data_IF_037069815060
#
_entry.id   IF_037069815060
#
_cell.length_a   1.000
_cell.length_b   1.000
_cell.length_c   1.000
_cell.angle_alpha   90.00
_cell.angle_beta   90.00
_cell.angle_gamma   90.00
#
_symmetry.space_group_name_H-M   'P 1'
#
loop_
_entity.id
_entity.type
_entity.pdbx_description
1 polymer ?
#
# COMPACT_ATOMS: atom_id res chain seq x y z
N UNK A 1 2.68 -4.89 -3.48
CA UNK A 1 2.49 -3.78 -2.39
C UNK A 1 1.21 -3.26 -1.62
N UNK A 2 0.14 -2.71 -2.14
CA UNK A 2 -0.93 -2.52 -1.31
C UNK A 2 -1.84 -3.39 -0.31
N UNK A 3 -1.76 -4.43 -0.55
CA UNK A 3 -1.67 -5.90 0.46
C UNK A 3 -0.98 -5.71 1.54
N UNK A 4 0.16 -5.73 1.47
CA UNK A 4 1.46 -5.96 2.10
C UNK A 4 1.00 -4.57 3.27
N UNK A 5 0.92 -4.04 2.17
CA UNK A 5 0.49 -2.48 3.38
C UNK A 5 -0.85 -3.09 4.76
N UNK A 6 -1.98 -3.09 4.36
CA UNK A 6 -2.69 -3.87 4.79
C UNK A 6 -2.20 -4.84 5.96
N UNK A 7 -1.78 -6.24 5.32
CA UNK A 7 -1.27 -6.94 6.01
C UNK A 7 -0.29 -6.88 7.11
N UNK A 8 0.67 -6.14 7.42
CA UNK A 8 1.35 -4.95 8.22
C UNK A 8 0.87 -4.21 9.23
N UNK A 9 -0.33 -3.37 9.08
CA UNK A 9 -1.60 -2.52 9.86
C UNK A 9 -2.45 -3.89 10.31
N UNK A 10 -2.36 -4.39 10.36
CA UNK A 10 -2.73 -5.57 11.47
C UNK A 10 -2.12 -6.29 11.65
N UNK A 11 -1.11 -6.64 11.60
CA UNK A 11 0.23 -7.23 12.18
C UNK A 11 0.49 -6.38 13.24
N UNK A 12 0.82 -5.15 13.13
CA UNK A 12 1.48 -4.02 14.06
C UNK A 12 0.42 -3.99 15.04
N UNK A 13 -0.98 -3.88 15.07
CA UNK A 13 -2.75 -3.60 15.22
C UNK A 13 -2.51 -4.72 16.28
N UNK A 14 -2.15 -6.03 15.98
CA UNK A 14 -2.14 -7.35 16.77
C UNK A 14 -4.12 -8.16 16.22
N UNK A 15 -4.36 -7.71 15.24
CA UNK A 15 -6.05 -7.53 15.13
C UNK A 15 -5.31 -8.97 14.21
N UNK A 16 -6.59 -10.09 14.70
CA UNK A 16 -6.90 -11.45 14.25
C UNK A 16 -7.58 -11.33 12.93
N UNK A 17 -6.68 -11.85 11.76
CA UNK A 17 -7.47 -11.92 10.95
C UNK A 17 -7.33 -13.72 10.01
N UNK A 18 -7.99 -13.65 9.05
CA UNK A 18 -7.81 -14.95 7.82
C UNK A 18 -7.30 -14.49 6.88
N UNK A 19 -6.54 -14.99 6.33
CA UNK A 19 -5.73 -14.88 4.76
C UNK A 19 -6.25 -15.75 4.36
N UNK A 20 -6.79 -15.44 2.84
CA UNK A 20 -7.24 -15.95 1.62
C UNK A 20 -6.75 -15.57 0.95
N UNK A 21 -5.41 -16.73 0.07
CA UNK A 21 -4.64 -16.13 -0.88
C UNK A 21 -5.16 -16.25 -2.44
N UNK A 22 -4.98 -15.76 -2.89
CA UNK A 22 -5.84 -15.43 -4.36
C UNK A 22 -5.15 -15.75 -5.32
N UNK A 23 -5.17 -16.46 -6.57
CA UNK A 23 -4.55 -16.32 -7.92
C UNK A 23 -5.59 -15.49 -8.70
N UNK A 24 -4.62 -14.50 -9.14
CA UNK A 24 -5.14 -13.46 -9.66
C UNK A 24 -5.89 -13.82 -11.56
N UNK A 25 -4.89 -14.92 -11.62
CA UNK A 25 -5.15 -15.68 -12.84
C UNK A 25 -6.45 -16.42 -12.96
N UNK A 26 -6.89 -17.36 -12.31
CA UNK A 26 -7.56 -18.09 -11.69
C UNK A 26 -8.22 -17.84 -10.63
N UNK A 27 -9.28 -16.26 -10.54
CA UNK A 27 -9.94 -16.09 -9.48
C UNK A 27 -10.95 -17.17 -9.34
N UNK A 28 -11.11 -17.49 -7.87
CA UNK A 28 -12.32 -18.01 -7.84
C UNK A 28 -13.17 -17.82 -7.92
N UNK A 29 -14.75 -18.10 -8.19
CA UNK A 29 -16.13 -17.95 -8.22
C UNK A 29 -16.90 -16.55 -7.26
N UNK A 30 -16.30 -17.26 -5.70
CA UNK A 30 -16.91 -16.69 -4.70
C UNK A 30 -16.23 -15.20 -4.72
N UNK A 31 -14.91 -14.71 -4.94
CA UNK A 31 -14.44 -13.82 -4.57
C UNK A 31 -14.66 -12.77 -5.48
N UNK A 32 -14.90 -13.09 -6.89
CA UNK A 32 -15.56 -12.49 -8.02
C UNK A 32 -16.65 -11.63 -7.76
N UNK A 33 -17.91 -12.96 -7.18
CA UNK A 33 -19.11 -12.42 -6.46
C UNK A 33 -19.14 -11.26 -5.82
N UNK A 34 -18.23 -11.34 -4.28
CA UNK A 34 -18.24 -10.38 -3.39
C UNK A 34 -17.32 -8.92 -4.06
N UNK A 35 -16.52 -8.91 -5.10
CA UNK A 35 -15.30 -8.35 -5.72
C UNK A 35 -15.42 -7.80 -7.25
N UNK A 36 -16.71 -7.77 -7.71
CA UNK A 36 -16.16 -7.48 -9.18
C UNK A 36 -15.38 -6.63 -9.49
N UNK A 37 -14.60 -6.17 -9.40
CA UNK A 37 -13.17 -5.78 -9.82
C UNK A 37 -11.97 -6.38 -10.08
N UNK A 38 -12.26 -7.54 -8.63
CA UNK A 38 -10.93 -8.90 -9.07
C UNK A 38 -9.69 -7.92 -8.75
N UNK A 39 -9.59 -6.99 -7.71
CA UNK A 39 -8.71 -6.14 -7.58
C UNK A 39 -7.94 -6.70 -5.73
N UNK A 40 -7.34 -6.45 -5.29
CA UNK A 40 -6.61 -7.04 -4.18
C UNK A 40 -5.86 -5.77 -3.56
N UNK A 41 -5.81 -5.47 -2.51
CA UNK A 41 -6.72 -6.12 -1.26
C UNK A 41 -7.84 -5.76 -1.49
N UNK A 42 -8.80 -7.18 -0.64
CA UNK A 42 -10.47 -6.58 0.04
C UNK A 42 -10.17 -7.43 1.06
N UNK A 43 -10.76 -6.83 2.00
CA UNK A 43 -11.37 -7.33 3.70
C UNK A 43 -12.71 -6.94 3.64
N UNK A 44 -13.27 -8.54 4.76
CA UNK A 44 -14.30 -8.35 5.07
C UNK A 44 -14.61 -7.58 6.69
N UNK A 45 -15.46 -6.59 6.85
CA UNK A 45 -15.28 -5.76 8.53
C UNK A 45 -16.91 -5.90 8.40
N UNK A 46 -17.46 -6.90 9.76
CA UNK A 46 -18.94 -7.02 10.06
C UNK A 46 -19.80 -7.18 8.66
N UNK A 47 -19.49 -8.06 7.73
CA UNK A 47 -20.09 -8.57 6.87
C UNK A 47 -20.12 -8.14 5.49
N UNK A 48 -19.38 -6.58 5.64
CA UNK A 48 -19.77 -5.75 4.13
C UNK A 48 -17.82 -5.79 3.72
N UNK A 49 -17.75 -6.23 2.26
CA UNK A 49 -16.43 -6.37 1.34
C UNK A 49 -15.59 -4.69 1.28
N UNK A 50 -14.71 -4.58 1.57
CA UNK A 50 -14.29 -3.29 1.12
C UNK A 50 -12.46 -3.32 0.17
N UNK A 51 -12.48 -2.67 -0.69
CA UNK A 51 -11.57 -2.84 -1.06
C UNK A 51 -10.67 -0.94 -0.83
N UNK A 52 -9.50 -1.38 -1.75
CA UNK A 52 -8.60 0.04 -1.55
C UNK A 52 -7.41 -0.29 -0.10
N UNK A 53 -6.33 -0.09 -0.41
CA UNK A 53 -5.65 -0.03 0.77
C UNK A 53 -5.55 0.62 1.58
N UNK A 54 -5.87 2.64 0.98
CA UNK A 54 -5.87 3.43 1.78
C UNK A 54 -7.27 3.80 2.94
N UNK A 55 -7.96 3.12 1.98
CA UNK A 55 -9.38 3.24 2.98
C UNK A 55 -9.49 2.20 3.53
N UNK A 56 -8.85 0.47 3.87
CA UNK A 56 -8.74 0.12 4.32
C UNK A 56 -7.84 0.26 5.43
N UNK A 57 -6.77 0.82 5.24
CA UNK A 57 -6.12 0.99 6.69
C UNK A 57 -6.72 1.81 7.84
N UNK A 58 -7.56 3.00 7.26
CA UNK A 58 -7.75 3.97 8.32
C UNK A 58 -9.17 3.32 8.44
N UNK A 59 -9.97 2.28 8.27
CA UNK A 59 -10.92 1.89 8.84
C UNK A 59 -10.34 0.72 9.90
N UNK A 60 -8.93 0.32 9.36
CA UNK A 60 -8.47 -0.72 10.87
C UNK A 60 -7.84 0.25 11.84
N UNK A 61 -7.35 1.52 11.49
CA UNK A 61 -7.43 3.04 12.37
C UNK A 61 -8.15 2.84 13.17
N UNK A 62 -8.75 3.54 12.46
CA UNK A 62 -10.68 3.95 12.76
C UNK A 62 -11.15 2.73 14.11
N UNK A 63 -11.25 1.69 13.57
CA UNK A 63 -11.51 0.55 14.84
C UNK A 63 -10.56 -0.26 16.01
N UNK A 64 -9.22 0.00 15.63
CA UNK A 64 -8.15 -0.83 16.43
C UNK A 64 -7.36 0.78 16.86
N UNK A 65 -7.19 2.05 17.82
CA UNK A 65 -6.65 2.80 18.06
C UNK A 65 -5.43 3.00 18.32
N UNK A 66 -5.14 1.87 18.95
CA UNK A 66 -4.06 1.37 19.63
C UNK A 66 -3.49 0.16 19.12
N UNK A 67 -1.98 -0.08 19.07
CA UNK A 67 -1.16 1.69 19.36
C UNK A 67 -1.22 2.52 17.89
N UNK A 68 -1.41 3.27 17.96
CA UNK A 68 -1.78 4.74 16.93
C UNK A 68 -0.60 4.47 16.07
N UNK A 69 -1.14 4.72 14.31
CA UNK A 69 -0.31 4.88 13.72
C UNK A 69 -0.26 5.63 12.27
N UNK A 70 -1.11 6.35 12.77
CA UNK A 70 -1.49 7.90 12.00
C UNK A 70 -0.07 8.55 12.11
N UNK A 71 0.22 8.80 10.57
CA UNK A 71 1.14 9.87 10.30
C UNK A 71 0.82 11.11 10.07
N UNK A 72 1.81 12.03 11.15
CA UNK A 72 1.21 13.57 10.72
C UNK A 72 0.91 13.97 9.59
N UNK A 73 0.09 15.25 8.99
CA UNK A 73 -0.39 15.30 8.10
C UNK A 73 1.31 15.65 7.30
N UNK A 74 1.95 16.36 8.03
CA UNK A 74 3.19 17.39 6.96
C UNK A 74 3.85 16.39 6.61
N UNK A 75 3.83 14.69 7.15
CA UNK A 75 4.86 13.78 6.37
C UNK A 75 4.09 12.64 6.00
N UNK A 76 2.85 13.13 5.49
CA UNK A 76 1.70 11.78 5.34
C UNK A 76 2.32 11.53 3.72
N UNK A 77 2.71 12.24 2.59
CA UNK A 77 3.45 12.38 1.37
C UNK A 77 4.71 11.99 1.17
N UNK A 78 5.67 12.00 2.35
CA UNK A 78 6.96 11.56 1.92
C UNK A 78 6.96 10.36 1.31
N UNK A 79 8.22 10.55 0.25
CA UNK A 79 8.35 9.27 -0.02
C UNK A 79 7.25 8.86 -1.39
N UNK A 80 5.86 9.72 -1.35
CA UNK A 80 4.92 8.96 -2.14
C UNK A 80 5.14 8.82 -4.23
N UNK A 81 6.43 9.54 -4.41
CA UNK A 81 6.54 9.37 -6.05
C UNK A 81 7.59 8.18 -5.69
N UNK A 82 8.17 7.76 -5.03
CA UNK A 82 9.35 6.40 -5.25
C UNK A 82 8.59 5.18 -5.90
N UNK A 83 7.55 5.07 -5.75
CA UNK A 83 7.20 3.98 -6.24
C UNK A 83 7.05 4.20 -7.85
N UNK A 84 5.82 5.14 -8.17
CA UNK A 84 5.75 5.12 -9.72
C UNK A 84 7.00 5.77 -10.11
N UNK A 85 8.39 6.00 -9.82
CA UNK A 85 9.82 6.64 -10.64
C UNK A 85 10.24 5.41 -10.46
N UNK A 86 10.33 4.47 -9.52
CA UNK A 86 10.69 3.16 -9.41
C UNK A 86 10.11 2.12 -10.61
N UNK A 87 9.11 2.40 -10.76
CA UNK A 87 8.07 1.47 -11.96
C UNK A 87 8.36 1.85 -13.23
N UNK A 88 8.55 3.52 -13.33
CA UNK A 88 8.72 4.19 -14.76
C UNK A 88 10.27 3.84 -15.32
N UNK A 89 11.41 3.72 -14.13
CA UNK A 89 12.56 3.14 -14.21
C UNK A 89 12.74 1.73 -14.46
N UNK A 90 12.34 0.98 -13.81
CA UNK A 90 12.35 -0.59 -14.62
C UNK A 90 11.74 -1.18 -15.65
N UNK A 91 10.48 -0.23 -15.96
CA UNK A 91 10.17 -0.31 -17.45
C UNK A 91 10.73 0.23 -18.50
N UNK A 92 11.91 1.14 -18.50
CA UNK A 92 12.64 1.64 -19.18
C UNK A 92 13.35 0.74 -20.26
N UNK A 93 12.84 1.01 -21.66
CA UNK A 93 14.08 0.54 -22.43
C UNK A 93 15.11 1.51 -23.30
N UNK A 94 15.00 3.07 -22.66
CA UNK A 94 16.24 3.91 -23.34
C UNK A 94 16.64 4.46 -21.82
N UNK A 95 17.84 3.96 -21.99
CA UNK A 95 18.73 4.44 -20.62
C UNK A 95 19.16 6.00 -20.54
N UNK A 96 18.73 6.98 -21.85
CA UNK A 96 18.73 8.32 -21.75
C UNK A 96 17.67 9.16 -21.59
N UNK A 97 16.43 8.32 -21.26
CA UNK A 97 14.97 9.07 -20.69
C UNK A 97 14.96 9.44 -19.66
N UNK A 98 15.97 9.72 -18.69
CA UNK A 98 15.98 10.14 -17.40
C UNK A 98 15.26 9.61 -16.49
N UNK A 99 15.02 8.45 -16.16
CA UNK A 99 13.80 7.89 -15.15
C UNK A 99 14.94 7.25 -14.08
N UNK A 100 16.31 7.30 -14.69
CA UNK A 100 17.13 6.51 -13.22
C UNK A 100 16.90 7.90 -12.77
N UNK A 101 17.62 8.79 -13.10
CA UNK A 101 17.62 10.09 -12.43
C UNK A 101 16.36 10.78 -12.10
N UNK A 102 15.49 10.49 -12.43
CA UNK A 102 14.18 10.95 -11.73
C UNK A 102 13.47 10.31 -10.07
N UNK A 103 14.33 9.16 -10.13
CA UNK A 103 14.08 7.86 -9.19
C UNK A 103 15.10 8.16 -7.85
N UNK A 104 16.03 8.44 -8.80
CA UNK A 104 17.04 8.81 -7.36
C UNK A 104 17.27 10.67 -7.11
N UNK A 105 16.38 11.40 -7.50
CA UNK A 105 16.07 12.73 -7.11
C UNK A 105 14.93 12.28 -5.95
N UNK A 106 14.30 10.96 -6.15
CA UNK A 106 12.67 10.80 -4.98
C UNK A 106 13.88 10.20 -3.69
N UNK A 107 14.75 9.05 -4.13
CA UNK A 107 14.97 8.48 -3.10
C UNK A 107 16.35 9.44 -2.81
N UNK A 108 16.81 10.53 -3.11
CA UNK A 108 17.12 11.73 -2.09
C UNK A 108 16.77 12.70 -1.19
N UNK A 109 15.12 12.60 -1.93
CA UNK A 109 14.20 13.40 -1.26
C UNK A 109 13.79 12.54 0.73
N UNK A 110 13.74 11.05 -0.02
CA UNK A 110 13.25 10.47 1.27
C UNK A 110 14.60 10.58 2.31
N UNK A 111 15.65 9.79 1.64
CA UNK A 111 16.86 10.18 2.56
C UNK A 111 17.25 11.56 3.39
N UNK A 112 17.30 12.61 2.62
CA UNK A 112 17.20 13.81 3.21
C UNK A 112 16.31 14.24 4.10
N UNK A 113 14.96 14.06 4.02
CA UNK A 113 14.05 14.01 5.05
C UNK A 113 14.36 13.38 6.46
N UNK A 114 14.72 11.95 6.09
CA UNK A 114 15.08 10.86 7.01
C UNK A 114 16.42 11.09 7.83
N UNK A 115 17.08 12.16 7.20
CA UNK A 115 17.84 12.79 8.19
C UNK A 115 18.05 13.78 9.14
N UNK A 116 16.81 14.71 8.70
CA UNK A 116 16.41 15.47 9.34
C UNK A 116 15.15 15.30 10.78
N UNK A 117 14.86 14.01 10.23
CA UNK A 117 13.53 13.66 11.13
C UNK A 117 13.37 12.47 11.79
N UNK A 118 14.74 11.51 11.53
CA UNK A 118 14.59 10.17 11.97
C UNK A 118 15.96 10.48 13.22
#
# INVERSE_FOLDING_TARGET
>A
PFTQRVLLTLEEKKVPYKLHLINLADKPQWFTEVNPEGKVPVVKFDDKWVSDSDVLVGIVEEKYPEPCLKTPEEFASVGSKIFGSFVTFLKSKDPSDGSEQALLNELKGLNDHLKAHG
#
